data_IF_075662180908
#
_entry.id   IF_075662180908
#
_cell.length_a   1.000
_cell.length_b   1.000
_cell.length_c   1.000
_cell.angle_alpha   90.00
_cell.angle_beta   90.00
_cell.angle_gamma   90.00
#
_symmetry.space_group_name_H-M   'P 1'
#
loop_
_entity.id
_entity.type
_entity.pdbx_description
1 polymer ?
#
# COMPACT_ATOMS: atom_id res chain seq x y z
N UNK A 1 39.82 47.74 -16.17
CA UNK A 1 40.24 47.46 -14.62
C UNK A 1 41.32 46.45 -15.40
N UNK A 2 42.57 46.56 -14.97
CA UNK A 2 43.48 45.50 -15.34
C UNK A 2 43.14 44.24 -14.17
N UNK A 3 43.08 42.82 -14.56
CA UNK A 3 43.03 41.50 -13.43
C UNK A 3 44.56 41.17 -13.53
N UNK A 4 44.53 41.00 -12.23
CA UNK A 4 46.36 40.25 -12.44
C UNK A 4 45.79 38.81 -12.10
N UNK A 5 45.91 37.68 -12.61
CA UNK A 5 45.85 36.32 -12.28
C UNK A 5 46.92 35.81 -11.15
N UNK A 6 46.90 35.63 -10.08
CA UNK A 6 47.76 34.98 -8.97
C UNK A 6 48.00 33.83 -9.20
N UNK A 7 49.23 33.16 -8.92
CA UNK A 7 49.64 31.41 -8.77
C UNK A 7 49.20 31.18 -7.29
N UNK A 8 48.71 29.66 -7.13
CA UNK A 8 48.56 28.90 -5.93
C UNK A 8 49.19 29.19 -4.40
N UNK A 9 50.44 29.52 -5.16
CA UNK A 9 51.52 29.77 -3.56
C UNK A 9 51.63 31.43 -3.30
N UNK A 10 51.05 32.13 -4.27
CA UNK A 10 51.22 33.57 -3.73
C UNK A 10 49.56 33.64 -3.29
N UNK A 11 48.63 32.98 -3.50
CA UNK A 11 47.42 33.02 -3.10
C UNK A 11 47.33 32.36 -1.42
N UNK A 12 48.15 31.41 -1.01
CA UNK A 12 48.25 30.76 0.12
C UNK A 12 49.13 31.73 1.45
N UNK A 13 49.51 33.05 0.78
CA UNK A 13 50.16 34.42 1.30
C UNK A 13 49.37 35.32 1.54
N UNK A 14 48.04 35.48 1.29
CA UNK A 14 47.29 36.36 1.12
C UNK A 14 46.11 36.35 1.94
N UNK A 15 45.48 37.12 2.98
CA UNK A 15 44.89 36.39 3.58
C UNK A 15 43.30 36.34 2.80
N UNK A 16 42.79 35.15 3.53
CA UNK A 16 41.21 34.84 3.12
C UNK A 16 40.41 34.41 3.95
N UNK A 17 38.84 34.65 3.81
CA UNK A 17 38.46 34.77 5.34
C UNK A 17 38.06 32.87 5.71
N UNK A 18 37.91 32.51 6.54
CA UNK A 18 37.67 31.35 7.30
C UNK A 18 36.34 30.69 7.00
N UNK A 19 36.06 30.84 5.53
CA UNK A 19 34.29 30.49 5.29
C UNK A 19 34.32 28.77 5.76
N UNK A 20 33.85 28.22 7.09
CA UNK A 20 33.64 27.20 6.88
C UNK A 20 31.80 26.78 6.68
N UNK A 21 31.12 25.16 6.43
CA UNK A 21 30.30 24.86 6.63
C UNK A 21 29.80 24.39 8.24
N UNK A 22 28.56 25.11 8.56
CA UNK A 22 28.11 25.07 9.83
C UNK A 22 27.48 23.30 9.92
N UNK A 23 26.97 22.94 9.17
CA UNK A 23 26.07 21.74 8.86
C UNK A 23 26.74 20.86 7.74
N UNK A 24 28.67 20.73 7.32
CA UNK A 24 29.20 20.24 6.78
C UNK A 24 29.43 18.98 7.66
N UNK A 25 29.03 17.74 7.20
CA UNK A 25 29.63 16.32 7.83
C UNK A 25 31.05 16.14 7.07
N UNK A 26 31.18 16.24 5.96
CA UNK A 26 32.68 15.65 5.41
C UNK A 26 32.38 16.86 3.82
N UNK A 27 33.81 17.55 3.58
CA UNK A 27 33.88 18.06 2.61
C UNK A 27 35.16 18.31 1.75
N UNK A 28 35.50 17.87 0.43
CA UNK A 28 36.33 18.29 0.39
C UNK A 28 36.75 19.04 -0.81
N UNK A 29 37.88 19.56 -0.13
CA UNK A 29 38.33 20.63 -1.43
C UNK A 29 39.15 19.84 -2.78
N UNK A 30 38.70 20.20 -4.33
CA UNK A 30 39.32 19.31 -4.81
C UNK A 30 40.70 20.04 -5.63
N UNK A 31 41.90 18.72 -5.97
CA UNK A 31 43.24 19.20 -6.01
C UNK A 31 43.93 18.86 -7.20
N UNK A 32 43.12 18.06 -8.14
CA UNK A 32 43.36 17.38 -9.24
C UNK A 32 43.13 18.30 -10.76
N UNK A 33 44.31 18.74 -11.45
CA UNK A 33 45.95 18.16 -11.28
C UNK A 33 46.75 19.07 -10.37
N UNK A 34 45.94 20.35 -10.22
CA UNK A 34 47.04 21.34 -9.18
C UNK A 34 44.73 21.55 -7.87
N UNK A 35 45.71 22.41 -6.89
CA UNK A 35 44.70 23.13 -6.33
C UNK A 35 43.47 24.09 -7.13
N UNK A 36 42.59 23.38 -7.28
CA UNK A 36 41.53 24.41 -7.88
C UNK A 36 40.81 25.37 -6.91
N UNK A 37 41.72 26.42 -6.64
CA UNK A 37 41.72 27.67 -6.87
C UNK A 37 42.01 28.96 -7.64
N UNK A 38 41.56 29.91 -7.49
CA UNK A 38 41.72 30.94 -8.22
C UNK A 38 41.71 31.92 -7.53
N UNK A 39 42.84 32.88 -7.35
CA UNK A 39 42.71 34.34 -6.82
C UNK A 39 43.21 35.22 -7.85
N UNK A 40 42.49 36.21 -8.52
CA UNK A 40 42.47 37.71 -8.81
C UNK A 40 42.43 38.90 -8.39
N UNK A 41 43.77 39.62 -8.63
CA UNK A 41 43.44 40.90 -8.02
C UNK A 41 43.65 41.81 -9.45
N UNK A 42 42.36 42.70 -8.36
CA UNK A 42 41.73 43.73 -9.44
C UNK A 42 42.75 45.03 -8.82
N UNK A 43 42.85 45.94 -10.13
CA UNK A 43 43.77 47.14 -9.75
C UNK A 43 43.38 48.26 -8.48
N UNK A 44 42.11 47.77 -7.84
CA UNK A 44 41.69 48.96 -6.89
C UNK A 44 41.76 48.00 -5.63
N UNK A 45 42.58 47.16 -5.42
CA UNK A 45 42.94 46.04 -4.19
C UNK A 45 41.93 45.19 -4.07
N UNK A 46 40.53 45.09 -5.27
CA UNK A 46 39.34 43.96 -5.06
C UNK A 46 39.94 42.58 -4.98
N UNK A 47 39.87 41.69 -4.26
CA UNK A 47 39.87 40.31 -4.41
C UNK A 47 39.29 39.73 -4.87
N UNK A 48 39.59 38.77 -6.00
CA UNK A 48 38.18 37.57 -6.55
C UNK A 48 38.81 35.94 -6.24
N UNK A 49 38.55 35.13 -4.70
CA UNK A 49 38.54 34.14 -4.52
C UNK A 49 37.55 33.33 -4.78
N UNK A 50 38.10 31.88 -5.80
CA UNK A 50 36.95 30.76 -6.35
C UNK A 50 37.63 29.78 -5.59
N UNK A 51 37.04 28.54 -5.49
CA UNK A 51 36.96 27.22 -5.02
C UNK A 51 35.92 26.35 -5.54
N UNK A 52 36.58 25.11 -5.98
CA UNK A 52 35.76 23.77 -6.18
C UNK A 52 35.66 23.13 -4.91
N UNK A 53 34.19 22.85 -4.43
CA UNK A 53 34.57 22.23 -3.15
C UNK A 53 33.49 21.10 -3.26
N UNK A 54 33.50 19.83 -2.73
CA UNK A 54 32.21 18.89 -2.52
C UNK A 54 31.99 19.05 -0.91
N UNK A 55 30.75 19.01 -0.78
CA UNK A 55 30.14 19.51 0.22
C UNK A 55 29.24 18.45 0.99
N UNK A 56 29.42 17.15 1.43
CA UNK A 56 28.28 16.71 2.14
C UNK A 56 28.22 17.27 3.30
N UNK A 57 26.63 17.86 2.67
CA UNK A 57 25.63 18.96 4.50
C UNK A 57 24.98 17.81 4.85
N UNK A 58 24.72 18.12 6.23
CA UNK A 58 23.30 17.28 6.98
C UNK A 58 22.38 18.32 6.62
N UNK A 59 21.15 17.44 6.25
CA UNK A 59 19.71 18.16 5.46
C UNK A 59 18.78 17.28 7.15
N UNK A 60 18.26 18.38 8.06
CA UNK A 60 17.04 17.53 9.13
C UNK A 60 15.69 17.30 8.05
N UNK A 61 15.49 15.99 7.86
CA UNK A 61 13.93 15.67 7.18
C UNK A 61 13.24 15.13 8.15
N UNK A 62 11.98 15.64 8.04
CA UNK A 62 10.82 15.28 8.36
C UNK A 62 9.89 14.14 7.25
N UNK A 63 9.78 12.97 8.06
CA UNK A 63 9.18 12.22 6.83
C UNK A 63 8.06 11.41 7.17
N UNK A 64 7.21 11.96 7.80
CA UNK A 64 5.69 11.42 8.47
C UNK A 64 4.73 11.57 7.34
N UNK A 65 5.11 12.12 6.05
CA UNK A 65 4.25 12.09 4.85
C UNK A 65 4.75 11.36 3.69
N UNK A 66 6.25 10.54 3.96
CA UNK A 66 6.64 9.80 3.16
C UNK A 66 5.74 8.63 2.30
N UNK A 67 6.14 8.60 0.91
CA UNK A 67 6.82 9.18 0.27
C UNK A 67 6.67 10.37 -0.12
N UNK A 68 5.42 11.29 0.14
CA UNK A 68 4.62 12.40 -0.93
C UNK A 68 5.57 13.75 0.14
N UNK A 69 6.51 13.76 0.33
CA UNK A 69 7.52 14.33 1.72
C UNK A 69 7.77 15.62 0.33
N UNK A 70 8.21 16.54 1.15
CA UNK A 70 9.30 17.56 0.27
C UNK A 70 9.99 18.41 1.69
N UNK A 71 11.21 18.75 1.06
CA UNK A 71 11.55 18.93 2.21
C UNK A 71 12.88 20.26 1.65
N UNK A 72 13.23 21.00 2.59
CA UNK A 72 14.21 22.12 2.72
C UNK A 72 15.49 22.29 3.06
N UNK A 73 16.75 21.63 2.80
CA UNK A 73 17.80 21.29 2.95
C UNK A 73 18.63 22.62 2.41
N UNK A 74 19.40 23.10 3.83
CA UNK A 74 19.99 24.07 4.19
C UNK A 74 21.11 23.52 3.68
N UNK A 75 21.89 24.56 3.56
CA UNK A 75 23.51 24.81 3.30
C UNK A 75 23.96 25.92 3.71
N UNK A 76 23.92 25.88 5.33
CA UNK A 76 24.68 27.30 6.14
C UNK A 76 26.46 27.18 6.15
N UNK A 77 26.74 28.22 5.62
CA UNK A 77 28.38 28.57 6.00
C UNK A 77 29.14 30.30 6.49
N UNK A 78 29.30 30.35 7.33
CA UNK A 78 29.63 31.69 7.56
C UNK A 78 31.62 32.05 8.25
N UNK A 79 31.63 32.66 8.85
CA UNK A 79 33.18 33.03 9.31
C UNK A 79 33.07 31.76 10.66
N UNK A 80 34.85 31.25 10.70
CA UNK A 80 34.82 30.38 12.01
C UNK A 80 35.13 31.16 13.56
N UNK A 81 36.02 32.04 13.16
CA UNK A 81 36.72 33.16 14.24
C UNK A 81 36.13 34.35 14.32
N UNK A 82 36.01 34.97 13.18
CA UNK A 82 35.67 36.68 12.38
C UNK A 82 34.53 36.56 12.97
N UNK A 83 33.97 37.39 14.01
CA UNK A 83 32.49 38.10 14.87
C UNK A 83 32.02 39.10 13.89
N UNK A 84 30.91 39.30 13.41
CA UNK A 84 30.06 40.24 12.86
C UNK A 84 30.55 41.51 12.62
N UNK A 85 31.41 42.17 13.86
CA UNK A 85 32.38 43.12 14.25
C UNK A 85 33.22 43.34 12.88
N UNK A 86 34.05 41.91 12.57
CA UNK A 86 35.12 42.14 12.07
C UNK A 86 34.92 41.85 10.35
N UNK A 87 33.78 40.97 10.51
CA UNK A 87 33.36 39.95 8.69
C UNK A 87 31.90 40.49 8.65
N UNK A 88 31.86 40.51 7.84
CA UNK A 88 30.50 40.69 7.19
C UNK A 88 30.18 39.62 6.15
N UNK A 89 29.25 39.12 5.97
CA UNK A 89 28.94 38.15 4.58
C UNK A 89 27.96 38.69 3.89
N UNK A 90 28.06 38.66 2.31
CA UNK A 90 26.81 39.49 1.55
C UNK A 90 26.94 38.97 0.46
N UNK A 91 25.58 38.91 -0.48
CA UNK A 91 25.19 38.18 -1.49
C UNK A 91 25.46 38.76 -2.84
N UNK A 92 26.47 38.81 -3.61
CA UNK A 92 27.16 40.05 -4.92
C UNK A 92 25.85 39.97 -5.65
N UNK A 93 24.93 38.76 -5.96
CA UNK A 93 24.01 38.93 -6.84
C UNK A 93 22.05 38.88 -5.91
N UNK A 94 22.69 38.45 -4.66
CA UNK A 94 21.34 38.19 -4.09
C UNK A 94 20.59 36.85 -4.78
N UNK A 95 20.92 35.93 -5.47
CA UNK A 95 21.10 34.85 -5.70
C UNK A 95 21.98 33.86 -5.74
N UNK A 96 22.07 32.64 -5.91
CA UNK A 96 22.73 31.39 -6.15
C UNK A 96 22.25 30.84 -7.34
N UNK A 97 23.28 31.02 -8.68
CA UNK A 97 22.84 29.58 -9.83
C UNK A 97 23.22 28.53 -9.45
N UNK A 98 22.32 27.74 -10.25
CA UNK A 98 21.99 26.37 -9.69
C UNK A 98 22.61 25.86 -11.58
N UNK A 99 23.37 25.19 -11.87
CA UNK A 99 23.97 24.86 -13.36
C UNK A 99 22.45 24.12 -13.87
N UNK A 100 22.04 24.09 -14.92
CA UNK A 100 20.60 24.08 -15.50
C UNK A 100 20.84 21.82 -15.82
N UNK A 101 22.15 21.55 -16.24
CA UNK A 101 22.35 20.24 -15.91
C UNK A 101 22.41 19.46 -14.90
N UNK A 102 23.13 19.85 -13.83
CA UNK A 102 23.52 19.62 -12.27
C UNK A 102 22.19 19.20 -11.30
N UNK A 103 21.38 19.50 -11.63
CA UNK A 103 20.17 18.97 -10.95
C UNK A 103 19.25 17.96 -11.14
N UNK A 104 19.91 16.99 -11.68
CA UNK A 104 19.30 15.59 -12.49
C UNK A 104 19.27 14.67 -11.11
N UNK A 105 18.68 14.99 -10.15
CA UNK A 105 18.74 13.91 -8.89
C UNK A 105 17.92 12.58 -9.24
N UNK A 106 17.94 11.54 -8.87
CA UNK A 106 17.45 9.98 -8.94
C UNK A 106 16.43 9.97 -8.37
N UNK A 107 15.88 10.35 -6.99
CA UNK A 107 15.02 10.15 -6.51
C UNK A 107 14.11 11.52 -5.70
N UNK A 108 14.94 12.59 -6.00
CA UNK A 108 14.43 13.82 -6.04
C UNK A 108 14.31 15.08 -7.01
N UNK A 109 13.34 15.89 -6.99
CA UNK A 109 13.54 16.73 -8.02
C UNK A 109 13.60 18.00 -6.85
N UNK A 110 14.74 19.01 -7.87
CA UNK A 110 14.99 20.43 -7.26
C UNK A 110 13.90 20.83 -7.73
N UNK A 111 13.05 21.96 -6.96
CA UNK A 111 11.66 22.70 -7.12
C UNK A 111 11.97 24.23 -7.84
N UNK A 112 13.55 24.65 -6.74
CA UNK A 112 13.78 25.68 -6.25
C UNK A 112 15.06 25.70 -5.34
N UNK A 113 15.47 27.23 -5.01
CA UNK A 113 15.99 27.56 -3.90
C UNK A 113 15.91 28.98 -3.44
N UNK A 114 16.11 29.21 -2.10
CA UNK A 114 16.47 30.19 -1.66
C UNK A 114 17.19 30.92 -0.33
N UNK A 115 17.98 31.99 -0.64
CA UNK A 115 19.01 32.75 -0.17
C UNK A 115 18.36 33.76 1.09
N UNK A 116 19.28 33.35 2.12
CA UNK A 116 18.69 34.28 3.46
C UNK A 116 20.28 34.17 3.80
N UNK A 117 20.15 35.28 4.84
CA UNK A 117 21.23 35.60 5.94
C UNK A 117 20.69 35.77 7.36
N UNK A 118 21.19 35.21 8.22
CA UNK A 118 20.93 34.62 9.39
C UNK A 118 21.88 35.46 10.40
N UNK A 119 22.01 35.46 11.95
CA UNK A 119 23.37 35.78 12.25
C UNK A 119 22.49 34.72 13.91
N UNK A 120 23.98 34.20 14.13
CA UNK A 120 23.83 33.17 15.46
C UNK A 120 24.73 33.78 16.37
N UNK A 121 24.07 33.77 17.47
CA UNK A 121 24.65 33.47 18.42
C UNK A 121 25.50 32.52 18.96
N UNK A 122 26.98 32.82 19.26
CA UNK A 122 27.79 31.92 19.86
C UNK A 122 27.83 32.13 21.54
N UNK A 123 28.74 31.28 22.25
CA UNK A 123 29.58 31.41 23.40
C UNK A 123 30.99 32.50 23.24
N UNK A 124 30.95 32.83 22.19
CA UNK A 124 32.28 33.43 21.79
C UNK A 124 32.01 34.78 20.68
N UNK A 125 30.04 34.96 20.69
CA UNK A 125 30.08 36.41 19.91
C UNK A 125 29.15 35.86 18.87
N UNK A 126 28.58 36.60 18.28
CA UNK A 126 27.34 37.02 17.46
C UNK A 126 28.10 36.65 15.95
N UNK A 127 27.77 35.84 15.37
CA UNK A 127 28.42 35.59 13.46
C UNK A 127 27.39 35.53 12.47
N UNK A 128 27.87 36.10 11.40
CA UNK A 128 26.89 36.06 10.42
C UNK A 128 26.84 34.79 9.47
N UNK A 129 25.65 34.19 9.54
CA UNK A 129 25.54 32.75 8.92
C UNK A 129 24.82 32.94 7.09
N UNK A 130 25.41 32.73 6.25
CA UNK A 130 24.73 32.51 4.73
C UNK A 130 24.03 31.27 4.71
N UNK A 131 22.73 31.57 4.67
CA UNK A 131 22.03 30.00 4.36
C UNK A 131 21.34 30.03 2.71
N UNK A 132 21.67 28.96 2.39
CA UNK A 132 20.56 28.44 1.39
C UNK A 132 19.64 27.31 1.42
N UNK A 133 18.21 27.07 1.32
CA UNK A 133 17.54 26.41 1.18
C UNK A 133 17.08 25.79 -0.03
N UNK A 134 17.77 24.45 0.19
CA UNK A 134 17.01 23.42 -2.24
C UNK A 134 16.13 22.83 -1.30
N UNK A 135 15.11 22.95 -1.81
CA UNK A 135 13.68 23.02 -1.60
C UNK A 135 13.73 21.17 -2.78
N UNK A 136 13.98 20.61 -1.87
CA UNK A 136 13.74 18.85 -2.78
C UNK A 136 12.10 18.12 -2.36
N UNK A 137 11.64 17.80 -3.41
CA UNK A 137 10.77 16.74 -3.42
C UNK A 137 10.68 15.37 -4.02
N UNK A 138 10.29 14.40 -3.47
CA UNK A 138 10.75 12.69 -3.53
C UNK A 138 10.11 12.44 -5.00
N UNK A 139 10.33 11.95 -5.82
CA UNK A 139 9.71 11.48 -6.73
C UNK A 139 8.41 9.86 -6.35
N UNK A 140 7.58 10.11 -6.42
CA UNK A 140 6.34 8.71 -5.84
C UNK A 140 6.57 7.41 -6.76
N UNK A 141 6.39 7.95 -7.95
CA UNK A 141 6.28 6.51 -9.24
C UNK A 141 7.45 5.51 -8.80
N UNK A 142 8.20 5.63 -8.16
CA UNK A 142 9.11 3.81 -7.79
C UNK A 142 8.00 3.43 -6.49
N UNK A 143 7.69 4.02 -5.31
CA UNK A 143 6.97 3.65 -4.39
C UNK A 143 5.81 3.23 -4.52
N UNK A 144 4.92 4.39 -5.99
CA UNK A 144 3.68 3.33 -6.39
C UNK A 144 3.35 2.26 -7.10
N UNK A 145 4.59 1.57 -7.72
CA UNK A 145 4.78 0.48 -8.80
C UNK A 145 5.16 -0.63 -7.64
N UNK A 146 5.91 -0.35 -6.68
CA UNK A 146 7.12 -1.60 -5.82
C UNK A 146 5.98 -1.45 -4.44
N UNK A 147 5.63 -0.67 -4.14
CA UNK A 147 5.00 -0.69 -2.84
C UNK A 147 3.41 -0.95 -2.90
N UNK A 148 2.69 0.21 -3.19
CA UNK A 148 1.06 0.75 -3.37
C UNK A 148 0.30 -0.53 -4.56
N UNK A 149 1.04 -0.44 -5.64
CA UNK A 149 0.45 -1.23 -6.20
C UNK A 149 0.42 -2.72 -5.78
N UNK A 150 1.13 -3.70 -5.49
CA UNK A 150 1.30 -4.56 -4.95
C UNK A 150 0.36 -5.09 -3.68
N UNK A 151 0.35 -4.00 -2.94
CA UNK A 151 -0.62 -4.27 -1.64
C UNK A 151 -1.93 -3.94 -2.37
N UNK A 152 -2.23 -2.76 -2.86
CA UNK A 152 -3.80 -2.81 -3.25
C UNK A 152 -4.21 -4.66 -4.10
N UNK A 153 -3.25 -4.87 -4.93
CA UNK A 153 -3.45 -5.76 -5.46
C UNK A 153 -3.65 -7.42 -4.48
N UNK A 154 -3.03 -7.13 -3.62
CA UNK A 154 -2.96 -8.36 -2.27
C UNK A 154 -4.25 -8.17 -1.62
N UNK A 155 -4.80 -7.01 -1.30
CA UNK A 155 -6.37 -7.25 -0.67
C UNK A 155 -7.22 -7.25 -2.05
N UNK A 156 -7.15 -6.74 -2.79
CA UNK A 156 -8.53 -6.73 -4.10
C UNK A 156 -8.04 -8.59 -4.01
N UNK A 157 -7.21 -9.37 -3.92
CA UNK A 157 -6.93 -10.77 -3.87
C UNK A 157 -7.58 -11.07 -2.54
N UNK A 158 -7.28 -10.78 -1.33
CA UNK A 158 -7.77 -11.47 -0.53
C UNK A 158 -9.47 -10.99 0.05
N UNK A 159 -10.65 -10.33 -1.16
CA UNK A 159 -11.32 -9.95 -1.23
C UNK A 159 -11.80 -10.89 -2.15
N UNK A 160 -11.26 -11.71 -3.36
CA UNK A 160 -11.87 -12.33 -4.24
C UNK A 160 -12.25 -13.82 -3.25
N UNK A 161 -11.58 -14.29 -2.41
CA UNK A 161 -11.99 -15.23 -1.65
C UNK A 161 -13.47 -15.12 -1.36
N UNK A 162 -13.99 -14.08 -0.84
CA UNK A 162 -15.83 -14.15 -0.56
C UNK A 162 -16.82 -14.58 -1.46
N UNK A 163 -16.09 -14.76 -3.19
CA UNK A 163 -16.61 -15.12 -3.92
C UNK A 163 -16.57 -16.41 -4.41
N UNK A 164 -15.21 -17.21 -3.59
CA UNK A 164 -15.75 -18.71 -3.61
C UNK A 164 -16.66 -19.18 -2.68
N UNK A 165 -16.97 -20.48 -3.29
CA UNK A 165 -18.01 -21.25 -2.36
C UNK A 165 -17.09 -21.76 -0.92
N UNK A 166 -18.29 -21.34 0.06
CA UNK A 166 -18.02 -21.95 1.74
C UNK A 166 -17.39 -23.41 1.73
N UNK A 167 -17.66 -24.36 0.78
CA UNK A 167 -17.67 -25.66 0.78
C UNK A 167 -15.99 -25.99 0.52
N UNK A 168 -15.51 -24.76 -0.50
CA UNK A 168 -13.97 -25.18 -0.64
C UNK A 168 -13.14 -24.19 0.77
N UNK A 169 -13.24 -24.86 1.59
CA UNK A 169 -12.07 -24.78 2.91
C UNK A 169 -10.94 -24.47 2.70
N UNK A 170 -10.20 -25.46 1.96
CA UNK A 170 -8.92 -25.49 1.79
C UNK A 170 -8.17 -24.63 0.81
N UNK A 171 -9.12 -23.98 -0.17
CA UNK A 171 -8.50 -23.21 -0.99
C UNK A 171 -9.05 -21.89 -0.49
N UNK A 172 -10.31 -21.16 0.40
CA UNK A 172 -10.22 -20.20 1.51
C UNK A 172 -8.86 -19.74 2.76
N UNK A 173 -8.43 -20.80 3.20
CA UNK A 173 -7.44 -21.02 3.92
C UNK A 173 -5.89 -20.36 3.45
N UNK A 174 -5.64 -21.17 2.10
CA UNK A 174 -4.70 -20.98 1.30
C UNK A 174 -4.98 -19.27 1.05
N UNK A 175 -5.97 -19.08 0.06
CA UNK A 175 -6.00 -17.99 -0.13
C UNK A 175 -5.44 -16.87 1.00
N UNK A 176 -6.15 -17.07 2.31
CA UNK A 176 -6.66 -15.67 3.67
C UNK A 176 -4.95 -15.97 4.23
N UNK A 177 -3.91 -17.02 4.14
CA UNK A 177 -2.81 -16.99 4.94
C UNK A 177 -1.76 -16.64 4.18
N UNK A 178 -1.98 -16.92 2.70
CA UNK A 178 -0.71 -16.22 1.87
C UNK A 178 -0.96 -15.07 1.74
N UNK A 179 -2.43 -14.12 1.20
CA UNK A 179 -2.06 -12.96 1.55
C UNK A 179 -1.48 -12.28 2.77
N UNK A 180 -2.18 -13.02 3.98
CA UNK A 180 -1.09 -11.97 5.02
C UNK A 180 0.06 -12.28 5.23
N UNK A 181 0.97 -13.50 4.60
CA UNK A 181 2.37 -13.58 4.84
C UNK A 181 3.02 -12.98 3.38
N UNK A 182 2.50 -12.23 2.09
CA UNK A 182 2.97 -11.62 1.07
C UNK A 182 2.48 -9.98 1.68
N UNK A 183 1.55 -9.75 2.08
CA UNK A 183 1.53 -8.31 2.81
C UNK A 183 2.69 -8.13 4.27
N UNK A 184 3.20 -9.15 4.96
CA UNK A 184 4.40 -8.92 5.85
C UNK A 184 5.19 -9.15 4.96
N UNK A 185 5.47 -9.90 4.08
CA UNK A 185 6.89 -9.51 3.28
C UNK A 185 6.68 -7.80 2.47
N UNK A 186 5.59 -7.74 1.88
CA UNK A 186 5.53 -6.36 1.17
C UNK A 186 6.05 -5.18 2.38
N UNK A 187 5.63 -5.71 3.75
CA UNK A 187 5.61 -4.44 4.65
C UNK A 187 7.39 -4.34 5.08
N UNK A 188 7.81 -5.78 5.00
CA UNK A 188 9.78 -5.88 5.84
C UNK A 188 10.11 -5.21 4.25
N UNK A 189 10.00 -5.65 3.22
CA UNK A 189 10.86 -5.24 1.72
C UNK A 189 10.36 -3.19 2.09
N UNK A 190 9.19 -2.79 2.25
CA UNK A 190 9.01 -1.74 2.03
C UNK A 190 10.31 -0.93 2.97
N UNK A 191 9.83 -1.27 4.50
CA UNK A 191 10.76 -0.52 5.30
C UNK A 191 12.30 -0.84 5.26
N UNK A 192 13.13 -1.85 4.71
CA UNK A 192 13.88 -1.42 4.41
C UNK A 192 14.92 -1.02 3.52
N UNK A 193 13.74 -0.33 2.79
CA UNK A 193 14.25 0.77 1.83
C UNK A 193 14.00 2.81 2.59
N UNK A 194 13.67 2.28 3.94
CA UNK A 194 13.40 3.84 4.47
C UNK A 194 14.33 3.60 5.72
N UNK A 195 14.90 4.65 5.85
CA UNK A 195 15.69 4.89 7.23
C UNK A 195 14.55 4.71 8.46
N UNK A 196 15.29 4.23 9.51
CA UNK A 196 14.24 3.76 10.80
C UNK A 196 14.36 4.67 11.59
N UNK A 197 12.99 5.51 11.55
CA UNK A 197 12.44 6.60 12.17
C UNK A 197 11.50 5.87 13.22
N UNK A 198 10.99 7.09 14.54
CA UNK A 198 10.88 5.94 15.71
C UNK A 198 9.09 7.10 15.58
N UNK A 199 8.53 7.00 14.59
CA UNK A 199 7.42 7.45 13.59
C UNK A 199 6.44 7.11 12.98
N UNK A 200 5.28 6.38 12.78
CA UNK A 200 4.76 6.35 11.93
C UNK A 200 4.68 7.09 10.22
N UNK A 201 5.02 6.77 9.47
CA UNK A 201 5.28 7.17 8.35
C UNK A 201 3.66 7.10 7.42
N UNK A 202 3.01 8.40 6.33
CA UNK A 202 2.39 8.02 5.76
C UNK A 202 2.06 6.71 4.86
N UNK A 203 3.22 6.06 4.66
CA UNK A 203 3.20 5.07 3.84
C UNK A 203 3.14 3.81 4.96
N UNK A 204 3.99 4.13 6.56
CA UNK A 204 3.32 2.41 7.57
C UNK A 204 1.48 2.65 7.67
N UNK A 205 1.07 3.97 7.32
CA UNK A 205 -0.45 3.88 8.03
C UNK A 205 -1.01 3.23 6.71
N UNK A 206 -0.52 3.25 5.32
CA UNK A 206 -1.75 2.61 4.12
C UNK A 206 -1.31 1.10 4.46
N UNK A 207 -0.10 1.07 4.93
CA UNK A 207 0.15 -0.22 5.31
C UNK A 207 -0.32 -1.22 6.13
N UNK A 208 -0.60 -0.52 7.13
CA UNK A 208 -1.40 -1.06 8.48
C UNK A 208 -3.04 -1.36 8.30
N UNK A 209 -3.28 -0.50 7.73
CA UNK A 209 -4.89 -0.42 7.16
C UNK A 209 -5.07 -1.30 6.14
N UNK A 210 -3.93 -1.59 5.09
CA UNK A 210 -4.04 -2.69 3.77
C UNK A 210 -4.29 -4.33 4.48
N UNK A 211 -3.19 -4.46 5.89
CA UNK A 211 -2.88 -5.79 6.46
C UNK A 211 -4.18 -5.97 7.32
N UNK A 212 -4.86 -4.51 8.07
CA UNK A 212 -5.99 -5.02 9.01
C UNK A 212 -6.86 -5.22 7.71
N UNK A 213 -6.91 -5.08 6.64
CA UNK A 213 -7.84 -5.87 5.61
C UNK A 213 -8.16 -6.92 5.20
N UNK A 214 -6.88 -7.33 5.03
CA UNK A 214 -6.10 -8.78 4.70
C UNK A 214 -7.11 -9.81 5.58
N UNK A 215 -6.33 -9.59 6.82
CA UNK A 215 -6.79 -9.86 8.48
C UNK A 215 -8.00 -9.98 8.70
N UNK A 216 -8.82 -9.03 8.23
CA UNK A 216 -10.62 -8.96 8.44
C UNK A 216 -11.13 -9.86 7.75
N UNK A 217 -10.18 -10.40 6.22
CA UNK A 217 -11.00 -11.45 5.04
C UNK A 217 -10.87 -12.54 6.01
N UNK A 218 -9.55 -12.83 6.80
CA UNK A 218 -9.43 -14.30 7.62
C UNK A 218 -9.97 -14.64 8.79
N UNK A 219 -10.36 -13.43 9.19
CA UNK A 219 -11.43 -13.22 10.29
C UNK A 219 -13.01 -13.64 10.07
N UNK A 220 -13.58 -12.94 8.35
CA UNK A 220 -14.78 -13.27 7.85
C UNK A 220 -14.80 -15.17 7.49
N UNK A 221 -13.54 -15.18 7.08
CA UNK A 221 -13.82 -16.95 6.79
C UNK A 221 -13.73 -17.83 7.88
N UNK A 222 -13.11 -17.62 9.45
CA UNK A 222 -13.35 -17.97 10.28
C UNK A 222 -14.91 -18.08 10.38
N UNK A 223 -15.68 -17.14 10.57
CA UNK A 223 -16.94 -16.96 11.30
C UNK A 223 -17.70 -17.52 10.34
N UNK A 224 -17.49 -17.66 8.53
CA UNK A 224 -18.19 -18.44 7.68
C UNK A 224 -18.26 -19.97 7.59
N UNK A 225 -17.07 -20.52 8.18
CA UNK A 225 -16.75 -21.61 8.66
C UNK A 225 -17.38 -21.91 9.73
N UNK A 226 -17.40 -21.64 10.67
CA UNK A 226 -17.60 -21.94 11.86
C UNK A 226 -19.55 -21.62 11.99
N UNK A 227 -20.61 -21.05 10.96
CA UNK A 227 -21.30 -21.30 10.87
C UNK A 227 -21.87 -22.49 9.44
N UNK A 228 -21.16 -22.71 9.33
CA UNK A 228 -21.31 -24.29 8.02
C UNK A 228 -21.44 -25.14 8.66
N UNK A 229 -23.03 -25.63 9.10
CA UNK A 229 -23.45 -26.70 9.39
C UNK A 229 -23.31 -28.21 8.71
N UNK A 230 -22.73 -28.17 7.30
CA UNK A 230 -22.43 -29.33 6.54
C UNK A 230 -21.26 -28.87 5.58
N UNK A 231 -20.75 -29.97 5.11
CA UNK A 231 -19.60 -30.01 4.21
C UNK A 231 -19.62 -30.47 2.82
N UNK A 232 -20.46 -30.36 2.58
CA UNK A 232 -21.17 -31.29 0.97
C UNK A 232 -21.24 -30.02 0.31
N UNK A 233 -20.36 -30.35 -0.72
CA UNK A 233 -20.59 -29.46 -2.26
C UNK A 233 -21.53 -29.51 -2.72
N UNK A 234 -22.35 -28.71 -3.36
CA UNK A 234 -22.79 -28.45 -4.42
C UNK A 234 -23.19 -29.78 -5.83
N UNK A 235 -23.45 -30.24 -5.81
CA UNK A 235 -23.17 -30.88 -6.81
C UNK A 235 -24.49 -30.23 -8.08
N UNK A 236 -24.11 -30.04 -8.69
CA UNK A 236 -24.65 -29.23 -10.07
C UNK A 236 -25.58 -30.44 -10.82
N UNK A 237 -25.25 -31.28 -10.83
CA UNK A 237 -25.55 -32.62 -12.11
C UNK A 237 -27.33 -32.87 -11.34
N UNK A 238 -27.34 -32.92 -10.26
CA UNK A 238 -28.81 -33.52 -9.40
C UNK A 238 -30.34 -32.34 -9.50
N UNK A 239 -29.73 -31.07 -10.25
CA UNK A 239 -30.74 -30.08 -10.06
C UNK A 239 -31.36 -30.01 -11.67
N UNK A 240 -30.18 -30.18 -12.65
CA UNK A 240 -31.05 -30.76 -13.90
C UNK A 240 -32.05 -31.91 -13.76
N UNK A 241 -31.53 -33.12 -13.11
CA UNK A 241 -32.04 -34.52 -13.03
C UNK A 241 -33.63 -33.99 -12.54
N UNK A 242 -33.43 -33.07 -11.43
CA UNK A 242 -34.82 -32.54 -10.71
C UNK A 242 -35.64 -31.95 -11.58
N UNK A 243 -35.15 -31.09 -12.77
CA UNK A 243 -35.89 -30.50 -13.12
C UNK A 243 -36.40 -31.33 -14.66
N UNK A 244 -35.50 -32.05 -14.76
CA UNK A 244 -36.03 -33.00 -15.50
C UNK A 244 -37.34 -33.95 -15.64
N UNK A 245 -36.77 -34.10 -13.91
CA UNK A 245 -38.25 -35.06 -13.28
C UNK A 245 -39.65 -33.89 -13.26
N UNK A 246 -39.75 -32.76 -12.74
CA UNK A 246 -40.81 -31.80 -13.04
C UNK A 246 -41.89 -31.94 -14.38
N UNK A 247 -40.65 -31.89 -15.50
CA UNK A 247 -41.17 -31.66 -16.61
C UNK A 247 -41.54 -32.82 -16.98
N UNK A 248 -41.65 -34.44 -16.51
CA UNK A 248 -42.25 -35.72 -16.65
C UNK A 248 -43.24 -35.55 -15.86
N UNK A 249 -43.85 -35.16 -15.22
CA UNK A 249 -45.17 -35.42 -14.43
C UNK A 249 -46.52 -34.05 -14.57
N UNK A 250 -47.56 -35.03 -15.22
CA UNK A 250 -48.70 -33.94 -14.99
C UNK A 250 -49.79 -33.32 -14.08
N UNK A 251 -49.93 -32.37 -14.20
CA UNK A 251 -50.29 -31.56 -12.86
C UNK A 251 -51.68 -32.30 -13.00
N UNK A 252 -52.39 -33.30 -12.24
CA UNK A 252 -53.67 -33.86 -12.17
C UNK A 252 -54.76 -32.43 -11.15
N UNK A 253 -55.28 -31.91 -12.20
CA UNK A 253 -56.46 -30.95 -11.81
C UNK A 253 -57.21 -31.84 -11.02
N UNK A 254 -57.38 -31.35 -9.75
CA UNK A 254 -58.60 -31.65 -8.53
C UNK A 254 -59.86 -30.83 -9.13
N UNK A 255 -61.01 -31.55 -9.30
CA UNK A 255 -61.98 -30.72 -9.53
C UNK A 255 -63.27 -31.67 -8.79
N UNK A 256 -63.69 -30.82 -7.73
CA UNK A 256 -64.68 -30.85 -6.69
C UNK A 256 -66.33 -30.52 -7.36
N UNK A 257 -66.97 -32.21 -7.61
CA UNK A 257 -68.40 -31.53 -7.88
C UNK A 257 -69.08 -32.84 -7.13
N UNK A 258 -69.90 -32.62 -6.09
CA UNK A 258 -71.31 -33.60 -5.45
C UNK A 258 -71.99 -33.42 -6.65
N UNK A 259 -72.45 -35.23 -6.59
CA UNK A 259 -73.73 -35.37 -6.72
C UNK A 259 -74.43 -36.57 -6.38
N UNK A 260 -75.88 -36.81 -5.56
CA UNK A 260 -76.59 -37.93 -4.43
C UNK A 260 -77.03 -38.59 -5.11
N UNK A 261 -77.27 -40.50 -4.62
CA UNK A 261 -78.23 -41.44 -4.58
C UNK A 261 -78.56 -42.08 -5.90
N UNK A 262 -78.66 -43.02 -5.01
CA UNK A 262 -78.86 -44.25 -5.89
C UNK A 262 -78.26 -45.68 -5.98
N UNK A 263 -78.42 -46.74 -4.72
CA UNK A 263 -78.53 -48.22 -4.83
C UNK A 263 -78.53 -49.01 -5.68
N UNK A 264 -77.47 -50.27 -5.59
CA UNK A 264 -77.99 -51.30 -5.38
C UNK A 264 -77.16 -52.22 -5.47
N UNK A 265 -76.76 -53.29 -4.02
CA UNK A 265 -75.94 -54.55 -4.01
C UNK A 265 -75.45 -55.35 -4.52
N UNK A 266 -74.32 -56.12 -4.93
CA UNK A 266 -74.28 -57.28 -4.44
C UNK A 266 -72.64 -57.79 -3.56
N UNK A 267 -72.83 -58.77 -2.79
CA UNK A 267 -71.79 -59.52 -2.56
C UNK A 267 -71.32 -60.15 -2.82
N UNK A 268 -69.96 -60.78 -2.51
CA UNK A 268 -69.60 -62.20 -2.64
C UNK A 268 -68.19 -62.40 -2.02
N UNK A 269 -68.48 -63.28 -0.61
CA UNK A 269 -67.58 -63.93 0.22
C UNK A 269 -67.00 -65.39 -0.02
N UNK A 270 -65.84 -65.79 0.21
CA UNK A 270 -65.54 -67.00 0.57
C UNK A 270 -63.85 -66.66 0.97
N UNK A 271 -63.83 -67.43 2.10
CA UNK A 271 -63.05 -67.40 3.66
C UNK A 271 -62.50 -68.99 3.32
N UNK A 272 -60.52 -68.75 2.95
CA UNK A 272 -59.94 -70.15 4.33
C UNK A 272 -60.42 -71.83 4.24
N UNK A 273 -59.58 -72.47 5.10
CA UNK A 273 -58.44 -72.32 5.58
C UNK A 273 -57.31 -73.42 5.57
N UNK A 274 -56.09 -73.65 6.26
CA UNK A 274 -55.10 -74.74 6.30
C UNK A 274 -53.75 -74.16 7.08
N UNK A 275 -53.45 -74.96 7.69
CA UNK A 275 -52.05 -75.08 8.92
C UNK A 275 -50.73 -75.98 8.47
N UNK A 276 -49.84 -75.83 8.68
CA UNK A 276 -48.36 -76.08 7.97
C UNK A 276 -48.25 -77.18 8.20
N UNK A 277 -46.96 -77.83 7.86
CA UNK A 277 -45.52 -79.05 8.05
C UNK A 277 -44.76 -78.09 7.55
N UNK A 278 -43.65 -78.89 8.47
CA UNK A 278 -42.33 -78.19 7.78
C UNK A 278 -41.53 -79.49 6.89
N UNK A 279 -40.84 -79.04 6.04
CA UNK A 279 -39.30 -79.91 6.01
C UNK A 279 -38.82 -79.22 4.80
N UNK A 280 -37.12 -79.37 4.87
CA UNK A 280 -36.15 -78.53 4.12
C UNK A 280 -35.46 -78.73 2.68
N UNK A 281 -35.15 -77.73 2.27
CA UNK A 281 -34.18 -78.06 1.20
C UNK A 281 -34.56 -77.76 -0.17
N UNK A 282 -33.56 -76.87 -0.87
CA UNK A 282 -33.08 -76.65 -2.06
C UNK A 282 -33.76 -75.21 -2.63
N UNK A 283 -33.28 -75.05 -3.92
CA UNK A 283 -32.91 -73.46 -4.05
C UNK A 283 -34.24 -73.30 -5.73
N UNK A 284 -34.53 -72.62 -5.82
CA UNK A 284 -34.22 -71.24 -6.97
C UNK A 284 -35.65 -70.11 -7.21
N UNK A 285 -35.36 -69.16 -7.41
CA UNK A 285 -35.80 -68.00 -7.79
C UNK A 285 -37.79 -68.28 -8.16
N UNK A 286 -38.22 -67.27 -7.55
CA UNK A 286 -39.43 -66.37 -8.38
C UNK A 286 -39.37 -64.67 -7.47
N UNK A 287 -40.16 -63.87 -8.35
CA UNK A 287 -40.26 -62.55 -8.78
C UNK A 287 -40.55 -61.53 -6.82
N UNK A 288 -39.52 -61.18 -6.42
CA UNK A 288 -39.67 -60.11 -4.87
C UNK A 288 -40.68 -58.70 -5.75
N UNK A 289 -41.75 -58.63 -5.08
CA UNK A 289 -42.27 -57.43 -4.92
C UNK A 289 -41.50 -56.16 -4.43
N UNK A 290 -41.97 -54.87 -5.19
CA UNK A 290 -41.43 -53.94 -5.19
C UNK A 290 -40.84 -53.03 -4.08
N UNK A 291 -39.43 -53.85 -3.72
CA UNK A 291 -38.86 -52.77 -2.07
C UNK A 291 -39.23 -51.47 -2.17
N UNK A 292 -40.26 -50.83 -1.27
CA UNK A 292 -40.62 -49.77 -1.00
C UNK A 292 -38.98 -48.51 -1.05
N UNK A 293 -37.75 -48.25 -2.07
CA UNK A 293 -36.75 -47.76 -1.60
C UNK A 293 -37.05 -46.41 -0.07
N UNK A 294 -36.06 -47.12 1.01
CA UNK A 294 -36.33 -45.55 1.51
C UNK A 294 -36.51 -44.49 1.01
N UNK A 295 -37.00 -43.17 1.46
CA UNK A 295 -37.07 -42.13 0.76
C UNK A 295 -35.46 -41.02 0.61
N UNK A 296 -35.01 -40.97 -0.90
CA UNK A 296 -33.85 -40.47 -0.84
C UNK A 296 -34.08 -39.15 -0.17
N UNK A 297 -32.96 -39.36 1.05
CA UNK A 297 -32.89 -37.88 1.84
C UNK A 297 -32.06 -37.02 1.01
N UNK A 298 -33.60 -36.10 1.00
CA UNK A 298 -33.34 -34.41 0.11
C UNK A 298 -31.99 -33.91 1.20
N UNK A 299 -30.83 -33.93 0.45
CA UNK A 299 -29.71 -32.83 0.66
C UNK A 299 -29.90 -31.31 0.22
N UNK A 300 -30.45 -31.34 1.55
CA UNK A 300 -30.45 -30.24 2.12
C UNK A 300 -29.23 -29.17 1.63
N UNK A 301 -29.14 -28.32 0.47
CA UNK A 301 -27.74 -27.59 0.19
C UNK A 301 -28.00 -26.08 1.15
N UNK A 302 -26.56 -25.45 1.42
CA UNK A 302 -25.81 -24.38 2.06
C UNK A 302 -26.36 -23.53 1.28
N UNK A 303 -27.57 -22.10 1.73
CA UNK A 303 -27.75 -20.84 1.32
C UNK A 303 -26.89 -20.28 1.56
N UNK A 304 -26.49 -19.41 0.26
CA UNK A 304 -24.78 -18.58 0.62
C UNK A 304 -25.13 -17.67 1.94
N UNK A 305 -24.18 -17.70 2.64
CA UNK A 305 -24.14 -16.88 4.02
C UNK A 305 -24.20 -15.80 3.96
N UNK A 306 -25.23 -15.09 4.38
CA UNK A 306 -25.57 -13.85 4.47
C UNK A 306 -24.39 -12.98 4.90
N UNK A 307 -23.08 -13.66 5.85
CA UNK A 307 -21.93 -13.09 5.76
C UNK A 307 -21.60 -12.55 4.66
N UNK A 308 -21.29 -13.78 3.73
CA UNK A 308 -20.33 -13.73 2.54
C UNK A 308 -21.38 -12.16 1.90
N UNK A 309 -22.54 -12.41 1.18
CA UNK A 309 -23.21 -11.32 0.50
C UNK A 309 -22.77 -10.09 1.26
N UNK A 310 -22.64 -9.81 2.66
CA UNK A 310 -22.15 -8.44 2.97
C UNK A 310 -21.04 -8.08 3.17
N UNK A 311 -19.85 -9.28 3.36
CA UNK A 311 -18.51 -8.62 2.84
C UNK A 311 -17.79 -8.83 1.10
N UNK A 312 -18.89 -8.78 0.30
CA UNK A 312 -18.44 -8.81 -0.75
C UNK A 312 -18.51 -7.63 -1.37
N UNK A 313 -19.69 -6.70 -0.69
CA UNK A 313 -19.77 -4.96 -1.30
C UNK A 313 -19.58 -4.37 0.10
N UNK A 314 -19.57 -4.58 1.50
CA UNK A 314 -18.87 -3.92 2.30
C UNK A 314 -16.96 -3.63 2.32
N UNK A 315 -16.51 -4.82 2.12
CA UNK A 315 -14.83 -4.91 2.12
C UNK A 315 -14.60 -3.61 1.11
N UNK A 316 -14.95 -3.87 -0.01
CA UNK A 316 -14.54 -3.05 -1.62
C UNK A 316 -14.82 -1.69 -0.94
N UNK A 317 -16.17 -1.49 -0.92
CA UNK A 317 -16.67 0.03 -0.82
C UNK A 317 -15.68 0.71 0.36
N UNK A 318 -15.94 0.46 1.45
CA UNK A 318 -14.60 0.93 2.50
C UNK A 318 -12.88 1.10 2.00
N UNK A 319 -12.71 0.05 1.04
CA UNK A 319 -11.38 -0.06 1.42
C UNK A 319 -11.22 1.08 -0.27
N UNK A 320 -12.55 1.28 -0.79
CA UNK A 320 -12.26 2.26 -1.91
C UNK A 320 -12.39 3.91 -1.07
N UNK A 321 -13.08 3.89 -0.51
CA UNK A 321 -13.30 4.90 0.37
C UNK A 321 -11.96 5.41 0.99
N UNK A 322 -11.62 4.80 1.80
CA UNK A 322 -10.32 4.56 2.34
C UNK A 322 -8.85 5.11 1.59
N UNK A 323 -8.79 4.59 0.48
CA UNK A 323 -7.91 4.79 -0.92
C UNK A 323 -7.93 6.81 -1.38
N UNK A 324 -9.29 6.85 -1.22
CA UNK A 324 -10.38 7.74 -1.81
C UNK A 324 -9.20 9.11 -0.75
N UNK A 325 -9.58 8.62 0.33
CA UNK A 325 -9.31 9.75 1.71
C UNK A 325 -8.00 9.98 1.75
N UNK A 326 -7.27 8.85 1.24
CA UNK A 326 -5.02 8.70 1.95
C UNK A 326 -5.09 9.24 0.93
N UNK A 327 -5.70 9.12 -0.43
CA UNK A 327 -4.87 9.99 -1.64
C UNK A 327 -5.13 11.65 -1.90
N UNK A 328 -6.39 12.08 -1.36
CA UNK A 328 -6.84 13.01 -1.03
C UNK A 328 -5.80 13.88 -0.21
N UNK A 329 -5.99 13.22 1.10
CA UNK A 329 -5.16 13.86 2.38
C UNK A 329 -3.59 13.97 2.13
N UNK A 330 -2.94 13.14 1.85
CA UNK A 330 -1.59 12.82 1.39
C UNK A 330 -0.63 14.06 -0.29
N UNK A 331 -1.57 13.84 -0.99
CA UNK A 331 -1.68 14.54 -2.14
C UNK A 331 -2.08 16.08 -1.83
N UNK A 332 -2.82 16.25 -1.28
CA UNK A 332 -3.42 17.44 -1.40
C UNK A 332 -2.34 18.50 -0.19
N UNK A 333 -1.77 17.69 0.61
CA UNK A 333 -0.78 18.67 1.77
C UNK A 333 0.21 19.14 0.93
N UNK A 334 0.69 18.36 -0.53
CA UNK A 334 1.45 18.86 -1.03
C UNK A 334 1.27 20.28 -2.15
N UNK A 335 0.02 19.93 -2.16
CA UNK A 335 -0.23 21.26 -3.28
C UNK A 335 -0.20 22.86 -2.26
N UNK A 336 -0.70 22.60 -0.90
CA UNK A 336 -0.54 23.69 0.11
C UNK A 336 0.91 24.09 0.19
N UNK A 337 1.97 23.18 0.37
CA UNK A 337 3.42 23.38 0.88
C UNK A 337 3.66 24.18 -0.69
N UNK A 338 3.89 23.74 -2.05
CA UNK A 338 4.09 24.59 -3.06
C UNK A 338 3.00 26.04 -3.52
N UNK A 339 2.37 26.27 -2.65
CA UNK A 339 1.76 27.88 -2.86
C UNK A 339 2.55 28.91 -1.76
N UNK A 340 2.92 27.79 -1.21
CA UNK A 340 4.43 28.72 -0.10
C UNK A 340 5.17 29.17 -0.21
N UNK A 341 5.83 28.71 -1.15
CA UNK A 341 7.38 29.12 -2.03
C UNK A 341 7.01 29.77 -2.99
N UNK A 342 7.69 31.18 -2.43
CA UNK A 342 7.88 32.21 -3.68
C UNK A 342 8.46 31.65 -5.12
N UNK A 343 7.38 31.98 -5.85
CA UNK A 343 7.60 31.96 -7.57
C UNK A 343 8.63 33.54 -7.28
N UNK A 344 10.05 32.97 -8.06
CA UNK A 344 10.60 34.13 -8.14
C UNK A 344 10.24 34.84 -9.74
#
# INVERSE_FOLDING_TARGET
>A
MKILPLNNLLASKIWTPDTFFHNGKKSVAHNMTTPNKLLRLVDNGTLLYTMRLTIHAECPMHLEDFPMDVHACPLKFGSYAYTKTEVIYTWTLGKVEVAEGGSRLNQYDLLGHNVGRDSIESSTGTYIVMTTYFHLKRKIGYFVIQTYLPCIMTVILSQVSFWLNRESVPARTVFGVTTVLTMTTLSISARNSLPKVAYATAMDWFMAVCYAFVFSALIEFAAVNYFTKRSWAWDGKKVLEAQEMKVRMPKEKTNNTYNIVGTTYALNITKEPGLPTISKSAASTTPGTPATRPPENKKTYNSVSKVDKMSRIVFPVLFAIFNMVYWATYVNRESAIKGMIPKD
#
